data_IF_551479203467
#
_entry.id   IF_551479203467
#
_cell.length_a   1.000
_cell.length_b   1.000
_cell.length_c   1.000
_cell.angle_alpha   90.00
_cell.angle_beta   90.00
_cell.angle_gamma   90.00
#
_symmetry.space_group_name_H-M   'P 1'
#
loop_
_entity.id
_entity.type
_entity.pdbx_description
1 polymer ?
#
# COMPACT_ATOMS: atom_id res chain seq x y z
N UNK A 1 3.59 14.78 29.38
CA UNK A 1 3.58 13.59 28.61
C UNK A 1 2.96 14.25 27.56
N UNK A 2 3.74 13.90 25.80
CA UNK A 2 3.71 14.63 25.06
C UNK A 2 2.08 13.97 24.14
N UNK A 3 2.45 12.72 24.53
CA UNK A 3 1.45 11.33 23.49
C UNK A 3 0.75 10.70 24.74
N UNK A 4 -0.39 10.54 24.32
CA UNK A 4 -1.07 9.42 24.78
C UNK A 4 -0.85 8.22 23.48
N UNK A 5 -0.62 6.80 24.10
CA UNK A 5 -0.88 6.01 23.06
C UNK A 5 -2.43 5.67 23.54
N UNK A 6 -2.75 4.90 22.10
CA UNK A 6 -4.51 4.73 21.76
C UNK A 6 -4.10 3.62 21.40
N UNK A 7 -3.23 2.80 20.92
CA UNK A 7 -3.06 1.65 20.48
C UNK A 7 -1.34 0.87 20.28
N UNK A 8 -1.17 -0.20 20.59
CA UNK A 8 0.13 -0.66 20.62
C UNK A 8 0.19 -2.40 20.03
N UNK A 9 0.61 -2.09 19.13
CA UNK A 9 2.07 -3.38 18.48
C UNK A 9 2.68 -4.10 18.95
N UNK A 10 2.56 -5.09 18.44
CA UNK A 10 4.64 -5.79 18.67
C UNK A 10 5.28 -4.73 18.14
N UNK A 11 6.33 -4.15 18.61
CA UNK A 11 7.50 -3.24 18.90
C UNK A 11 8.36 -3.86 17.94
N UNK A 12 9.19 -3.52 17.58
CA UNK A 12 10.38 -3.93 16.63
C UNK A 12 11.49 -3.16 17.68
N UNK A 13 12.54 -3.65 18.55
CA UNK A 13 13.26 -3.45 19.68
C UNK A 13 14.43 -1.79 18.37
N UNK A 14 14.37 -2.53 17.09
CA UNK A 14 14.71 -0.91 16.25
C UNK A 14 14.43 0.09 16.17
N UNK A 15 13.02 -0.19 16.39
CA UNK A 15 12.39 1.07 16.03
C UNK A 15 12.51 1.99 17.48
N UNK A 16 13.17 3.78 17.15
CA UNK A 16 12.50 4.75 18.12
C UNK A 16 11.47 5.13 18.46
N UNK A 17 10.28 4.24 17.99
CA UNK A 17 8.91 4.84 18.54
C UNK A 17 8.50 5.51 19.59
N UNK A 18 9.50 4.50 20.47
CA UNK A 18 8.88 4.80 22.17
C UNK A 18 10.03 5.43 22.82
N UNK A 19 11.00 5.91 22.10
CA UNK A 19 12.21 6.48 22.79
C UNK A 19 11.92 8.23 22.99
N UNK A 20 12.19 8.51 24.31
CA UNK A 20 11.66 9.83 24.67
C UNK A 20 12.27 11.06 23.75
N UNK A 21 13.61 11.40 23.43
CA UNK A 21 14.69 12.03 22.46
C UNK A 21 13.82 12.06 21.06
N UNK A 22 14.01 10.71 20.69
CA UNK A 22 13.11 11.06 19.20
C UNK A 22 11.49 11.25 19.56
N UNK A 23 10.79 11.24 20.52
CA UNK A 23 9.52 11.32 20.97
C UNK A 23 9.61 13.66 20.99
N UNK A 24 10.28 13.85 21.22
CA UNK A 24 10.79 15.04 21.89
C UNK A 24 11.21 15.71 19.87
N UNK A 25 11.90 15.26 19.53
CA UNK A 25 12.35 15.96 18.49
C UNK A 25 11.22 15.76 17.24
N UNK A 26 10.43 14.41 17.37
CA UNK A 26 9.37 14.52 16.38
C UNK A 26 8.26 15.58 16.81
N UNK A 27 7.97 15.75 18.33
CA UNK A 27 7.01 16.72 18.80
C UNK A 27 7.48 18.11 18.55
N UNK A 28 8.92 18.58 18.51
CA UNK A 28 9.45 19.98 18.01
C UNK A 28 9.41 20.02 16.40
N UNK A 29 9.77 19.29 15.21
CA UNK A 29 9.41 19.55 14.34
C UNK A 29 7.97 19.77 13.47
N UNK A 30 7.20 18.71 14.52
CA UNK A 30 5.48 18.97 13.96
C UNK A 30 5.24 20.22 14.43
N UNK A 31 5.99 21.00 15.73
CA UNK A 31 5.13 22.42 15.91
C UNK A 31 5.65 23.38 15.08
N UNK A 32 7.19 23.26 14.45
CA UNK A 32 7.42 23.79 13.31
C UNK A 32 6.58 24.40 12.35
N UNK A 33 6.35 22.74 12.05
CA UNK A 33 5.33 23.05 10.71
C UNK A 33 4.31 23.28 10.62
N UNK A 34 3.69 23.00 11.53
CA UNK A 34 2.35 23.19 12.26
C UNK A 34 2.34 25.47 12.23
N UNK A 35 3.35 25.71 12.66
CA UNK A 35 3.49 27.42 12.55
C UNK A 35 3.26 27.47 11.80
N UNK A 36 4.70 26.80 10.74
CA UNK A 36 4.75 27.65 9.17
C UNK A 36 3.27 27.82 8.23
N UNK A 37 2.61 26.71 8.84
CA UNK A 37 0.97 26.81 8.13
C UNK A 37 0.32 27.27 8.45
N UNK A 38 0.79 28.09 9.77
CA UNK A 38 -0.66 28.74 10.84
C UNK A 38 -1.35 27.86 11.14
N UNK A 39 -1.37 27.26 11.33
CA UNK A 39 -1.74 25.95 12.49
C UNK A 39 -1.58 25.83 13.74
N UNK A 40 -2.57 25.94 14.59
CA UNK A 40 -2.30 25.92 16.10
C UNK A 40 -2.40 24.73 16.81
N UNK A 41 -1.60 23.95 17.52
CA UNK A 41 -2.12 22.49 18.24
C UNK A 41 -2.99 23.11 19.61
N UNK A 42 -4.12 22.26 19.49
CA UNK A 42 -4.94 22.25 20.65
C UNK A 42 -4.80 21.91 21.77
N UNK A 43 -3.68 20.71 21.58
CA UNK A 43 -3.75 19.76 22.95
C UNK A 43 -2.46 19.33 23.07
N UNK A 44 -1.40 19.43 23.81
CA UNK A 44 -0.48 18.59 24.43
C UNK A 44 -0.51 17.38 24.05
N UNK A 45 -1.23 16.32 23.89
CA UNK A 45 -1.17 15.14 24.33
C UNK A 45 -1.97 14.92 22.89
N UNK A 46 -0.68 14.35 22.16
CA UNK A 46 -1.67 13.41 21.11
C UNK A 46 -1.67 12.30 20.94
N UNK A 47 -2.56 11.65 20.37
CA UNK A 47 -2.71 10.77 20.21
C UNK A 47 -2.05 9.43 19.05
N UNK A 48 -1.69 8.42 20.04
CA UNK A 48 -0.18 7.98 19.00
C UNK A 48 -1.11 6.84 18.57
N UNK A 49 -1.00 6.04 17.29
CA UNK A 49 -1.22 4.70 16.67
C UNK A 49 0.22 4.25 16.64
N UNK A 50 1.32 2.80 17.42
CA UNK A 50 2.22 2.63 17.16
C UNK A 50 2.42 1.39 16.61
N UNK A 51 2.70 1.41 15.63
CA UNK A 51 2.90 -0.45 14.59
C UNK A 51 4.53 -0.29 14.51
N UNK A 52 4.57 -1.61 14.34
CA UNK A 52 6.17 -1.58 13.76
C UNK A 52 6.49 -1.16 12.33
N UNK A 53 5.83 -1.16 11.47
CA UNK A 53 5.85 -0.67 10.33
C UNK A 53 5.47 1.16 9.89
N UNK A 54 4.78 1.82 10.91
CA UNK A 54 4.27 2.79 11.25
C UNK A 54 4.38 3.33 13.00
N UNK A 55 4.75 4.53 12.98
CA UNK A 55 4.06 5.07 13.81
C UNK A 55 2.87 6.95 13.28
N UNK A 56 2.22 6.62 14.01
CA UNK A 56 0.55 7.64 13.48
C UNK A 56 0.36 8.83 14.91
N UNK A 57 0.35 9.78 14.69
CA UNK A 57 0.34 10.77 15.77
C UNK A 57 -0.94 11.65 15.06
N UNK A 58 -2.22 11.36 15.88
CA UNK A 58 -3.11 12.43 15.36
C UNK A 58 -3.22 13.82 16.32
N UNK A 59 -2.68 14.82 15.73
CA UNK A 59 -2.34 15.89 16.42
C UNK A 59 -3.65 17.11 16.06
N UNK A 60 -4.48 17.32 16.91
CA UNK A 60 -5.73 17.65 16.87
C UNK A 60 -5.03 19.55 16.62
N UNK A 61 -5.57 20.14 15.47
CA UNK A 61 -5.73 21.79 15.61
C UNK A 61 -6.80 22.90 15.82
N UNK A 62 -6.82 24.15 15.87
CA UNK A 62 -7.55 25.28 15.86
C UNK A 62 -8.66 24.66 14.25
N UNK A 63 -7.76 24.49 13.30
CA UNK A 63 -8.66 24.16 12.14
C UNK A 63 -8.93 22.77 11.72
N UNK A 64 -8.66 21.69 12.61
CA UNK A 64 -9.33 20.28 11.85
C UNK A 64 -7.90 19.52 12.84
N UNK A 65 -8.00 18.22 12.64
CA UNK A 65 -6.90 17.31 12.79
C UNK A 65 -5.70 17.06 11.77
N UNK A 66 -4.49 17.38 12.40
CA UNK A 66 -3.38 16.80 11.07
C UNK A 66 -2.74 15.53 11.62
N UNK A 67 -2.33 14.62 10.53
CA UNK A 67 -1.58 13.57 10.95
C UNK A 67 -0.11 13.50 10.91
N UNK A 68 0.61 12.91 11.90
CA UNK A 68 1.71 12.59 11.77
C UNK A 68 1.95 11.38 11.79
N UNK A 69 2.79 10.81 10.29
CA UNK A 69 3.30 9.72 9.75
C UNK A 69 5.18 9.56 10.11
N UNK A 70 5.37 8.54 10.78
CA UNK A 70 6.60 8.24 10.55
C UNK A 70 6.88 6.74 10.37
N UNK A 71 8.04 6.20 9.61
CA UNK A 71 7.96 5.08 8.27
C UNK A 71 9.54 4.46 9.30
N UNK A 72 9.55 3.28 9.44
CA UNK A 72 10.89 2.45 9.33
C UNK A 72 11.65 2.57 8.21
N UNK A 73 13.17 2.61 8.27
CA UNK A 73 14.30 2.91 7.17
C UNK A 73 13.28 1.89 5.93
N UNK A 74 13.03 0.75 5.76
CA UNK A 74 12.43 0.16 4.80
C UNK A 74 11.20 0.39 3.79
N UNK A 75 10.82 1.80 4.38
CA UNK A 75 9.44 2.41 3.57
C UNK A 75 9.54 3.56 4.21
N UNK A 76 11.14 4.35 4.29
CA UNK A 76 11.25 5.52 4.54
C UNK A 76 10.61 6.49 3.26
N UNK A 77 11.11 5.75 1.67
CA UNK A 77 10.71 6.28 0.70
C UNK A 77 9.35 6.92 0.34
N UNK A 78 8.12 6.48 1.62
CA UNK A 78 7.26 7.05 1.52
C UNK A 78 6.89 8.40 1.29
N UNK A 79 7.34 8.42 2.58
CA UNK A 79 7.39 10.22 2.54
C UNK A 79 7.46 11.34 1.80
N UNK A 80 8.54 10.82 1.22
CA UNK A 80 9.36 11.27 -0.48
C UNK A 80 8.14 10.99 -1.35
N UNK A 81 7.62 10.02 -1.52
CA UNK A 81 6.94 9.29 -2.82
C UNK A 81 5.61 10.23 -2.45
N UNK A 82 4.88 10.47 -1.26
CA UNK A 82 3.97 11.26 -0.99
C UNK A 82 3.80 12.79 -1.82
N UNK A 83 5.19 13.21 -0.76
CA UNK A 83 5.13 14.67 -1.79
C UNK A 83 5.41 14.40 -2.97
N UNK A 84 5.72 14.16 -3.33
CA UNK A 84 5.25 13.81 -4.90
C UNK A 84 4.02 13.36 -5.24
N UNK A 85 3.44 12.23 -5.09
CA UNK A 85 2.18 12.34 -5.83
C UNK A 85 1.30 13.05 -5.32
N UNK A 86 1.27 13.67 -4.13
CA UNK A 86 0.36 14.77 -3.49
C UNK A 86 0.17 16.19 -4.45
N UNK A 87 1.54 16.63 -4.80
CA UNK A 87 1.94 17.64 -5.88
C UNK A 87 1.67 17.57 -7.23
N UNK A 88 1.82 16.02 -8.04
CA UNK A 88 1.80 16.15 -9.11
C UNK A 88 0.17 15.05 -9.45
N UNK A 89 -0.47 14.75 -8.62
CA UNK A 89 -1.86 13.99 -8.75
C UNK A 89 -2.35 14.64 -7.47
N UNK A 90 -2.96 16.05 -6.68
CA UNK A 90 -3.71 16.16 -5.74
C UNK A 90 -5.36 15.73 -5.91
N UNK A 91 -5.66 15.59 -7.29
CA UNK A 91 -6.77 15.02 -7.13
C UNK A 91 -7.39 13.35 -6.71
N UNK A 92 -6.03 12.73 -6.80
CA UNK A 92 -5.84 11.30 -6.29
C UNK A 92 -4.88 10.98 -4.61
N UNK A 93 -3.87 11.62 -4.46
CA UNK A 93 -3.73 11.82 -3.04
C UNK A 93 -3.21 12.59 -2.35
N UNK A 94 -3.47 13.29 -1.10
CA UNK A 94 -3.56 14.33 -0.46
C UNK A 94 -2.10 14.59 -0.15
N UNK A 95 -1.91 16.28 -0.65
CA UNK A 95 -0.93 16.86 -0.61
C UNK A 95 -0.21 17.13 1.10
N UNK A 96 0.94 16.54 0.87
CA UNK A 96 1.28 16.47 2.70
C UNK A 96 1.64 18.06 3.28
N UNK A 97 1.97 18.73 4.06
CA UNK A 97 1.48 20.05 4.91
C UNK A 97 3.32 19.97 4.57
N UNK A 98 3.82 18.99 4.83
CA UNK A 98 5.38 18.60 5.25
C UNK A 98 5.91 17.67 4.89
N UNK A 99 7.13 17.46 4.70
CA UNK A 99 7.90 16.07 4.57
C UNK A 99 8.82 16.00 4.97
N UNK A 100 9.82 15.61 5.42
CA UNK A 100 11.08 15.28 5.61
C UNK A 100 11.55 13.73 5.26
N UNK A 101 11.95 13.75 3.54
CA UNK A 101 12.63 12.14 3.29
C UNK A 101 13.72 11.38 4.09
N UNK A 102 14.82 12.29 4.23
CA UNK A 102 15.57 11.72 5.02
C UNK A 102 15.10 10.93 6.13
N UNK A 103 14.36 11.57 7.23
CA UNK A 103 13.56 10.43 8.26
C UNK A 103 12.79 9.92 8.27
N UNK A 104 11.93 9.78 6.76
CA UNK A 104 10.59 9.73 6.74
C UNK A 104 9.41 9.93 6.85
N UNK A 105 9.23 11.39 7.07
CA UNK A 105 8.39 11.79 8.18
C UNK A 105 7.60 12.66 7.29
N UNK A 106 6.48 12.43 7.48
CA UNK A 106 5.37 13.74 6.70
C UNK A 106 4.13 14.06 7.75
N UNK A 107 3.90 14.88 7.63
CA UNK A 107 2.71 15.87 8.10
C UNK A 107 1.41 16.13 7.10
N UNK A 108 0.31 15.49 7.45
CA UNK A 108 -0.57 15.29 6.53
C UNK A 108 -1.95 15.84 6.79
N UNK A 109 -2.74 16.43 5.70
CA UNK A 109 -4.00 17.12 6.20
C UNK A 109 -5.14 15.71 6.50
N UNK A 110 -5.84 16.25 7.07
CA UNK A 110 -7.01 14.62 7.33
C UNK A 110 -7.79 14.91 5.92
N UNK A 111 -7.88 13.51 6.27
CA UNK A 111 -8.39 12.80 4.79
C UNK A 111 -9.98 12.60 4.64
N UNK A 112 -10.89 12.94 5.90
CA UNK A 112 -11.85 12.47 6.28
C UNK A 112 -12.06 10.62 6.48
N UNK A 113 -13.46 10.24 6.48
CA UNK A 113 -13.59 9.14 6.90
C UNK A 113 -12.61 7.98 5.48
N UNK A 114 -11.77 7.04 5.73
CA UNK A 114 -11.76 5.83 4.98
C UNK A 114 -12.78 5.31 4.07
N UNK A 115 -12.71 4.80 3.00
CA UNK A 115 -14.04 4.05 2.41
C UNK A 115 -14.30 2.64 3.10
N UNK A 116 -13.75 2.09 3.92
CA UNK A 116 -14.36 0.99 4.90
C UNK A 116 -15.05 1.27 5.94
N UNK A 117 -14.81 2.65 6.52
CA UNK A 117 -15.71 2.99 7.51
C UNK A 117 -17.57 3.91 7.03
N UNK A 118 -16.90 4.78 5.63
CA UNK A 118 -17.92 5.02 4.96
C UNK A 118 -19.01 3.80 4.59
N UNK A 119 -18.68 2.91 3.81
CA UNK A 119 -19.44 1.97 3.65
C UNK A 119 -20.31 1.01 4.96
N UNK A 120 -19.44 0.91 5.85
CA UNK A 120 -19.94 -0.05 7.48
C UNK A 120 -20.42 1.50 7.99
N UNK A 121 -20.68 2.55 7.99
CA UNK A 121 -21.94 3.65 8.21
C UNK A 121 -23.12 3.27 7.58
N UNK A 122 -23.26 2.91 6.02
CA UNK A 122 -24.04 2.72 5.37
C UNK A 122 -25.33 1.41 5.47
N UNK A 123 -24.10 0.41 6.06
CA UNK A 123 -24.51 -0.74 6.48
C UNK A 123 -24.60 -1.79 5.47
N UNK A 124 -23.43 -1.76 4.41
CA UNK A 124 -23.62 -2.49 3.06
C UNK A 124 -22.44 -2.16 2.12
N UNK A 125 -21.67 -3.35 1.79
CA UNK A 125 -20.54 -2.66 0.63
C UNK A 125 -21.35 -4.06 -0.45
N UNK A 126 -20.57 -3.20 -1.18
CA UNK A 126 -20.80 -4.31 -2.94
C UNK A 126 -20.03 -3.48 -4.19
N UNK A 127 -19.93 -4.64 -4.74
CA UNK A 127 -19.23 -4.38 -6.09
C UNK A 127 -19.12 -2.79 -6.76
N UNK A 128 -20.27 -2.49 -6.79
CA UNK A 128 -20.40 -0.93 -7.20
C UNK A 128 -19.83 -0.15 -6.66
N UNK A 129 -19.32 0.32 -5.01
CA UNK A 129 -18.67 0.65 -3.99
C UNK A 129 -17.04 0.87 -4.84
N UNK A 130 -16.99 -0.33 -5.68
CA UNK A 130 -15.60 -0.36 -5.60
C UNK A 130 -15.30 -0.16 -7.28
N UNK A 131 -16.08 0.14 -8.12
CA UNK A 131 -16.14 -0.12 -9.61
C UNK A 131 -15.40 1.64 -9.73
N UNK A 132 -15.97 2.78 -9.36
CA UNK A 132 -15.69 3.84 -9.66
C UNK A 132 -13.80 4.23 -8.82
N UNK A 133 -13.56 3.00 -7.42
CA UNK A 133 -12.40 3.26 -7.25
C UNK A 133 -11.80 2.95 -8.33
N UNK A 134 -11.78 1.45 -8.23
CA UNK A 134 -10.35 0.80 -9.39
C UNK A 134 -10.29 1.63 -10.59
N UNK A 135 -11.50 2.24 -11.44
CA UNK A 135 -10.73 3.25 -12.08
C UNK A 135 -10.13 4.18 -12.24
N UNK A 136 -10.56 4.94 -11.18
CA UNK A 136 -9.47 6.08 -10.81
C UNK A 136 -8.22 5.60 -10.39
N UNK A 137 -8.11 4.45 -9.90
CA UNK A 137 -7.04 3.99 -9.68
C UNK A 137 -6.05 4.01 -10.69
N UNK A 138 -6.60 3.01 -11.82
CA UNK A 138 -5.87 2.80 -13.33
C UNK A 138 -5.36 3.98 -14.00
N UNK A 139 -6.33 4.83 -13.62
CA UNK A 139 -6.00 6.15 -14.89
C UNK A 139 -4.96 6.69 -13.93
N UNK A 140 -4.81 6.95 -12.36
CA UNK A 140 -3.74 7.42 -12.10
C UNK A 140 -2.10 6.66 -12.05
N UNK A 141 -2.63 5.38 -11.56
CA UNK A 141 -1.45 4.46 -11.59
C UNK A 141 -0.83 5.02 -12.98
N UNK A 142 -1.53 4.83 -14.66
CA UNK A 142 -1.03 5.54 -15.51
C UNK A 142 0.01 6.25 -15.85
N UNK A 143 -0.85 7.49 -15.29
CA UNK A 143 -0.38 8.96 -15.29
C UNK A 143 1.37 9.18 -14.42
N UNK A 144 1.46 8.33 -13.05
CA UNK A 144 2.75 8.25 -12.67
C UNK A 144 3.60 7.50 -13.04
N UNK A 145 5.05 8.50 -13.07
CA UNK A 145 6.24 8.24 -13.99
C UNK A 145 6.63 7.05 -13.12
N UNK A 146 6.71 5.44 -12.98
CA UNK A 146 7.59 4.41 -12.57
C UNK A 146 8.99 5.07 -11.90
N UNK A 147 9.71 5.46 -13.21
CA UNK A 147 11.07 6.00 -12.87
C UNK A 147 11.39 6.97 -11.76
N UNK A 148 10.09 8.00 -12.01
CA UNK A 148 10.69 8.89 -10.56
C UNK A 148 9.96 8.06 -9.30
N UNK A 149 9.27 7.17 -9.59
CA UNK A 149 9.57 6.63 -8.16
C UNK A 149 10.26 5.86 -7.45
N UNK A 150 11.19 5.22 -9.01
CA UNK A 150 12.56 4.29 -8.31
C UNK A 150 13.66 5.83 -7.62
N UNK A 151 13.57 6.98 -8.38
CA UNK A 151 14.43 7.82 -7.98
C UNK A 151 14.20 8.38 -7.21
N UNK A 152 13.04 8.06 -6.62
CA UNK A 152 12.66 8.65 -4.92
C UNK A 152 12.83 7.11 -3.92
N UNK A 153 13.53 5.99 -4.39
CA UNK A 153 13.67 5.12 -3.12
C UNK A 153 12.56 3.88 -2.90
N UNK A 154 11.58 4.05 -3.88
CA UNK A 154 10.91 2.72 -4.17
C UNK A 154 11.05 1.66 -4.70
N UNK A 155 11.31 0.98 -4.34
CA UNK A 155 11.50 -0.65 -4.33
C UNK A 155 11.33 -1.11 -6.36
N UNK A 156 12.32 -1.76 -6.86
CA UNK A 156 11.87 -2.23 -8.30
C UNK A 156 11.94 -3.45 -7.88
N UNK A 157 10.76 -3.97 -8.61
CA UNK A 157 10.28 -5.71 -7.97
C UNK A 157 10.08 -5.87 -9.69
N UNK A 158 10.15 -5.41 -10.58
CA UNK A 158 9.79 -5.58 -12.20
C UNK A 158 9.89 -6.90 -12.33
N UNK A 159 8.89 -7.62 -13.12
CA UNK A 159 8.13 -9.08 -13.79
C UNK A 159 9.69 -9.49 -13.97
N UNK A 160 9.72 -9.03 -15.08
CA UNK A 160 11.32 -9.64 -15.95
C UNK A 160 12.47 -9.78 -14.80
N UNK A 161 12.92 -9.18 -13.63
CA UNK A 161 13.59 -9.67 -12.77
C UNK A 161 13.52 -10.87 -12.04
N UNK A 162 11.77 -10.48 -11.20
CA UNK A 162 11.54 -11.48 -10.60
C UNK A 162 12.01 -13.19 -10.15
N UNK A 163 12.63 -13.61 -11.57
CA UNK A 163 12.99 -15.06 -11.95
C UNK A 163 14.38 -15.19 -11.33
N UNK A 164 15.36 -14.12 -11.37
CA UNK A 164 16.78 -13.54 -10.93
C UNK A 164 16.76 -13.54 -9.60
N UNK A 165 15.40 -13.12 -8.70
CA UNK A 165 15.22 -12.88 -7.27
C UNK A 165 14.85 -14.17 -6.46
N UNK A 166 14.72 -15.52 -7.52
CA UNK A 166 13.78 -16.39 -6.51
C UNK A 166 15.17 -17.20 -5.62
N UNK A 167 16.38 -16.68 -5.51
CA UNK A 167 17.05 -16.91 -4.67
C UNK A 167 16.90 -15.73 -3.28
N UNK A 168 16.87 -14.73 -3.81
CA UNK A 168 15.45 -14.31 -2.45
C UNK A 168 14.54 -14.09 -1.93
N UNK A 169 13.51 -14.69 -3.06
CA UNK A 169 11.93 -15.36 -2.46
C UNK A 169 12.31 -16.67 -1.78
N UNK A 170 13.57 -17.43 -2.17
CA UNK A 170 13.87 -18.68 -0.74
C UNK A 170 14.14 -18.40 0.53
N UNK A 171 14.92 -17.45 -0.01
CA UNK A 171 16.28 -16.95 1.60
C UNK A 171 14.56 -16.25 2.25
N UNK A 172 13.79 -15.57 1.65
CA UNK A 172 12.60 -15.04 2.58
C UNK A 172 12.11 -15.69 2.95
N UNK A 173 11.48 -16.91 2.26
CA UNK A 173 10.97 -18.21 2.12
C UNK A 173 11.27 -19.35 3.75
N UNK A 174 12.64 -19.20 3.69
CA UNK A 174 13.36 -19.66 4.71
C UNK A 174 12.99 -19.82 6.22
N UNK A 175 12.42 -18.49 6.25
CA UNK A 175 11.58 -17.63 7.80
C UNK A 175 10.24 -19.32 7.72
N UNK A 176 9.79 -19.51 6.77
CA UNK A 176 8.33 -19.96 6.90
C UNK A 176 8.77 -21.30 7.13
N UNK A 177 7.46 -22.48 7.92
CA UNK A 177 7.88 -23.77 8.30
C UNK A 177 6.20 -24.75 8.03
N UNK A 178 6.51 -25.80 7.65
CA UNK A 178 5.62 -26.54 7.92
C UNK A 178 4.33 -26.51 7.27
N UNK A 179 3.58 -26.50 6.41
CA UNK A 179 2.68 -26.00 5.52
C UNK A 179 2.87 -24.44 4.45
N UNK A 180 3.40 -23.59 5.24
CA UNK A 180 3.59 -22.55 4.16
C UNK A 180 5.04 -22.53 3.63
N UNK A 181 5.87 -23.61 4.02
CA UNK A 181 6.98 -23.61 3.33
C UNK A 181 6.31 -24.61 1.97
N UNK A 182 5.93 -25.77 2.31
CA UNK A 182 5.02 -26.82 1.67
C UNK A 182 4.53 -26.05 0.11
N UNK A 183 3.81 -24.92 0.45
CA UNK A 183 2.91 -24.32 -0.23
C UNK A 183 3.94 -23.23 -1.18
N UNK A 184 4.40 -23.20 -0.88
CA UNK A 184 6.02 -21.70 -1.16
C UNK A 184 6.48 -23.04 -2.55
N UNK A 185 7.50 -24.29 -1.83
CA UNK A 185 7.70 -24.64 -2.64
C UNK A 185 6.92 -25.64 -3.44
N UNK A 186 5.82 -26.02 -3.68
CA UNK A 186 5.09 -26.53 -4.96
C UNK A 186 4.84 -25.22 -5.93
N UNK A 187 5.03 -24.00 -5.35
CA UNK A 187 4.94 -23.09 -6.69
C UNK A 187 5.97 -22.67 -7.13
N UNK A 188 6.72 -22.33 -6.69
CA UNK A 188 8.11 -22.12 -7.62
C UNK A 188 8.59 -22.64 -8.58
N UNK A 189 8.48 -23.92 -8.95
CA UNK A 189 8.50 -24.40 -10.11
C UNK A 189 7.81 -23.59 -10.72
N UNK A 190 6.47 -23.30 -11.03
CA UNK A 190 6.13 -22.46 -12.31
C UNK A 190 6.09 -20.86 -12.06
N UNK A 191 6.62 -20.49 -11.12
CA UNK A 191 6.48 -18.67 -11.13
C UNK A 191 7.83 -18.58 -12.03
N UNK A 192 8.71 -18.87 -12.28
CA UNK A 192 10.03 -18.29 -13.60
C UNK A 192 8.99 -18.16 -14.85
N UNK A 193 8.10 -19.31 -15.15
CA UNK A 193 7.72 -19.40 -16.44
C UNK A 193 6.09 -17.97 -16.65
N UNK A 194 4.93 -18.34 -15.00
CA UNK A 194 3.95 -17.17 -15.05
C UNK A 194 4.95 -15.38 -14.91
N UNK A 195 6.43 -15.27 -14.45
CA UNK A 195 7.20 -14.29 -14.48
C UNK A 195 7.29 -13.66 -16.18
N UNK A 196 7.99 -15.03 -17.15
CA UNK A 196 8.15 -14.70 -18.18
C UNK A 196 7.23 -14.90 -19.28
N UNK A 197 5.88 -15.36 -18.88
CA UNK A 197 4.50 -15.02 -19.84
C UNK A 197 3.74 -13.57 -19.31
N UNK A 198 4.18 -13.19 -18.22
CA UNK A 198 3.28 -12.03 -17.99
C UNK A 198 4.44 -10.60 -18.37
N UNK A 199 5.89 -10.61 -18.65
CA UNK A 199 6.29 -10.28 -18.79
C UNK A 199 6.15 -9.39 -20.69
N UNK A 200 5.44 -10.60 -21.39
CA UNK A 200 5.64 -11.16 -22.44
C UNK A 200 4.22 -10.63 -23.17
N UNK A 201 3.25 -10.14 -21.95
CA UNK A 201 2.60 -9.26 -22.19
C UNK A 201 2.44 -8.10 -22.50
N UNK A 202 3.87 -7.30 -22.50
CA UNK A 202 3.92 -6.34 -23.21
C UNK A 202 3.34 -4.86 -22.14
N UNK A 203 2.81 -4.90 -21.05
CA UNK A 203 2.46 -3.36 -20.11
C UNK A 203 3.54 -3.11 -19.46
N UNK A 204 3.69 -2.07 -19.47
CA UNK A 204 4.92 -1.40 -18.65
C UNK A 204 4.88 -1.93 -16.91
N UNK A 205 6.21 -1.85 -16.46
CA UNK A 205 6.03 -1.79 -14.90
C UNK A 205 5.77 0.02 -14.81
N UNK A 206 4.99 -0.54 -13.17
CA UNK A 206 4.20 0.52 -13.36
C UNK A 206 4.46 1.08 -11.15
N UNK A 207 3.59 2.38 -10.74
CA UNK A 207 3.95 2.37 -9.63
C UNK A 207 2.51 1.59 -8.99
N UNK A 208 3.29 0.20 -8.13
CA UNK A 208 1.48 -0.58 -7.38
C UNK A 208 1.52 -0.10 -5.60
N UNK A 209 0.75 -0.09 -5.25
CA UNK A 209 0.18 0.49 -4.15
C UNK A 209 0.93 -0.87 -2.94
N UNK A 210 0.57 -2.44 -3.93
CA UNK A 210 0.82 -3.33 -3.52
C UNK A 210 0.06 -3.66 -2.15
N UNK A 211 -0.80 -2.91 -1.36
CA UNK A 211 -1.84 -3.13 0.00
C UNK A 211 -3.20 -2.12 -0.36
N UNK A 212 -3.41 -2.31 -1.56
CA UNK A 212 -5.19 -1.68 -2.33
C UNK A 212 -6.36 -2.16 -1.47
N UNK A 213 -6.26 -1.64 -0.39
CA UNK A 213 -7.95 -1.94 0.10
C UNK A 213 -9.04 -0.60 0.78
N UNK A 214 -10.05 -1.14 1.08
CA UNK A 214 -10.78 -0.01 1.34
C UNK A 214 -10.48 0.56 2.96
N UNK A 215 -9.51 -0.11 3.38
CA UNK A 215 -8.80 1.24 4.62
C UNK A 215 -7.88 2.26 4.19
N UNK A 216 -7.35 2.20 3.08
CA UNK A 216 -5.82 3.06 2.46
C UNK A 216 -7.06 3.88 1.32
N UNK A 217 -8.06 3.71 1.31
CA UNK A 217 -8.52 4.73 0.00
C UNK A 217 -9.50 5.28 1.20
N UNK A 218 -9.86 7.29 0.91
CA UNK A 218 -10.46 7.89 1.46
C UNK A 218 -11.87 7.68 0.59
N UNK A 219 -12.84 8.02 1.19
CA UNK A 219 -14.03 8.54 0.92
C UNK A 219 -14.61 9.30 -0.01
N UNK A 220 -14.98 9.15 -1.18
CA UNK A 220 -15.00 10.31 -2.77
C UNK A 220 -15.36 11.68 -2.03
N UNK A 221 -14.34 13.03 -1.99
CA UNK A 221 -14.53 13.85 -1.95
C UNK A 221 -15.82 14.63 -2.38
N UNK A 222 -15.91 15.98 -2.21
CA UNK A 222 -17.11 16.56 -3.14
C UNK A 222 -17.06 16.46 -4.71
N UNK A 223 -15.87 16.31 -4.73
CA UNK A 223 -15.49 16.48 -6.62
C UNK A 223 -15.58 15.20 -6.58
N UNK A 224 -16.14 13.85 -5.83
CA UNK A 224 -16.21 12.55 -6.64
C UNK A 224 -15.05 11.59 -6.81
N UNK A 225 -13.71 12.11 -6.23
CA UNK A 225 -12.76 11.49 -6.43
C UNK A 225 -11.97 11.00 -5.35
N UNK A 226 -11.45 9.61 -5.02
CA UNK A 226 -10.47 9.07 -4.14
C UNK A 226 -9.88 9.16 -4.23
N UNK A 227 -8.86 9.59 -3.03
CA UNK A 227 -7.33 9.65 -2.45
C UNK A 227 -6.88 8.17 -2.26
N UNK A 228 -6.15 7.74 -2.36
CA UNK A 228 -4.79 6.67 -2.04
C UNK A 228 -3.80 7.61 -1.26
N UNK A 229 -3.76 6.65 -0.10
CA UNK A 229 -2.54 6.67 0.91
C UNK A 229 -1.91 5.65 1.67
N UNK A 230 -0.87 5.74 2.38
CA UNK A 230 -0.03 4.17 2.99
C UNK A 230 0.79 3.92 1.41
N UNK A 231 1.73 4.23 1.43
CA UNK A 231 2.76 4.22 0.25
C UNK A 231 3.78 3.12 0.59
N UNK A 232 3.73 2.83 1.91
CA UNK A 232 4.78 2.06 2.69
C UNK A 232 5.21 0.72 2.13
N UNK A 233 3.61 0.06 1.32
CA UNK A 233 4.48 -0.99 0.78
C UNK A 233 4.49 -1.13 -0.75
N UNK A 234 4.59 0.04 -1.21
CA UNK A 234 4.20 0.34 -2.51
C UNK A 234 5.71 -0.49 -3.33
N UNK A 235 5.62 -0.44 -4.14
CA UNK A 235 6.70 -1.44 -5.26
C UNK A 235 6.87 -0.72 -6.93
N UNK A 236 7.25 -0.53 -7.46
CA UNK A 236 7.15 -0.81 -9.16
C UNK A 236 7.33 -1.84 -9.58
N UNK A 237 6.32 -2.52 -10.08
CA UNK A 237 6.03 -3.84 -10.65
C UNK A 237 4.83 -3.53 -11.15
N UNK A 238 4.52 -4.98 -11.83
CA UNK A 238 3.21 -5.33 -13.01
C UNK A 238 1.97 -4.71 -12.29
N UNK A 239 1.63 -3.41 -13.39
CA UNK A 239 0.11 -2.54 -12.35
C UNK A 239 -1.19 -3.23 -12.01
N UNK A 240 -0.94 -4.40 -12.52
CA UNK A 240 -2.10 -5.67 -12.64
C UNK A 240 -2.08 -6.15 -10.91
N UNK A 241 -0.92 -6.01 -10.40
CA UNK A 241 -0.38 -6.85 -9.31
C UNK A 241 -1.35 -5.94 -7.71
N UNK A 242 -1.46 -4.81 -8.06
CA UNK A 242 -2.31 -3.96 -7.18
C UNK A 242 -4.13 -4.60 -7.01
N UNK A 243 -4.52 -5.77 -7.72
CA UNK A 243 -5.94 -6.28 -8.24
C UNK A 243 -6.16 -7.53 -7.37
N UNK A 244 -4.89 -8.10 -6.99
CA UNK A 244 -5.07 -9.31 -5.86
C UNK A 244 -5.24 -8.50 -4.63
N UNK A 245 -5.26 -7.26 -4.27
CA UNK A 245 -5.78 -7.32 -2.50
C UNK A 245 -7.17 -6.41 -2.42
N UNK A 246 -7.30 -5.72 -3.55
CA UNK A 246 -8.85 -4.93 -4.24
C UNK A 246 -9.90 -6.13 -4.57
N UNK A 247 -9.36 -7.73 -5.27
CA UNK A 247 -10.50 -8.61 -5.41
C UNK A 247 -10.40 -9.40 -3.92
N UNK A 248 -9.91 -9.96 -3.18
CA UNK A 248 -9.69 -10.31 -1.77
C UNK A 248 -10.72 -9.27 -1.24
N UNK A 249 -10.36 -8.02 -1.26
CA UNK A 249 -11.67 -7.70 -0.36
C UNK A 249 -12.76 -7.61 -0.55
N UNK A 250 -13.24 -7.21 -2.10
CA UNK A 250 -14.94 -7.18 -2.48
C UNK A 250 -15.20 -9.15 -2.29
N UNK A 251 -14.72 -9.86 -2.68
CA UNK A 251 -14.89 -11.28 -2.49
C UNK A 251 -15.15 -11.76 -0.27
N UNK A 252 -14.53 -10.74 0.31
CA UNK A 252 -14.73 -11.04 1.62
C UNK A 252 -15.94 -10.34 1.75
N UNK A 253 -16.62 -9.06 1.12
CA UNK A 253 -17.33 -8.48 1.16
C UNK A 253 -18.67 -9.20 0.48
N UNK A 254 -18.76 -10.08 -0.12
CA UNK A 254 -19.57 -11.48 -0.50
C UNK A 254 -19.83 -11.65 -2.28
N UNK A 255 -18.86 -10.59 -2.95
CA UNK A 255 -18.84 -10.20 -4.25
C UNK A 255 -18.94 -12.16 -5.03
N UNK A 256 -19.25 -12.27 -5.88
CA UNK A 256 -19.69 -13.30 -6.91
C UNK A 256 -18.54 -13.35 -8.06
N UNK A 257 -17.86 -14.04 -8.33
CA UNK A 257 -17.34 -14.22 -10.03
C UNK A 257 -17.76 -13.18 -10.83
N UNK A 258 -19.08 -13.18 -11.20
CA UNK A 258 -19.43 -12.29 -11.44
C UNK A 258 -19.11 -10.78 -11.43
N UNK A 259 -19.30 -10.27 -10.19
CA UNK A 259 -19.10 -9.13 -9.58
C UNK A 259 -17.23 -8.99 -9.84
N UNK A 260 -16.35 -9.82 -9.50
CA UNK A 260 -14.98 -10.35 -9.72
C UNK A 260 -14.80 -9.63 -11.18
N UNK A 261 -15.12 -10.31 -11.74
CA UNK A 261 -14.88 -10.02 -13.62
C UNK A 261 -15.62 -8.49 -13.71
N UNK A 262 -16.11 -8.15 -13.70
CA UNK A 262 -16.84 -6.56 -13.43
C UNK A 262 -15.76 -5.64 -13.40
N UNK A 263 -15.42 -5.74 -11.77
CA UNK A 263 -13.97 -5.58 -11.17
C UNK A 263 -13.38 -5.33 -11.96
N UNK A 264 -12.48 -6.24 -12.43
CA UNK A 264 -11.85 -6.22 -13.06
C UNK A 264 -11.59 -5.64 -14.26
N UNK A 265 -12.97 -5.67 -15.24
CA UNK A 265 -13.31 -4.89 -16.53
C UNK A 265 -13.26 -3.79 -16.60
N UNK A 266 -13.44 -2.74 -15.24
CA UNK A 266 -13.88 -1.48 -14.67
C UNK A 266 -12.81 -0.97 -14.59
N UNK A 267 -11.48 -2.10 -14.03
CA UNK A 267 -9.70 -1.54 -13.90
C UNK A 267 -8.90 -1.29 -15.37
N UNK A 268 -9.86 -2.26 -16.28
CA UNK A 268 -8.74 -3.13 -16.78
C UNK A 268 -8.91 -1.92 -18.32
N UNK A 269 -10.10 -0.86 -17.88
CA UNK A 269 -10.47 -0.08 -18.97
C UNK A 269 -9.64 0.65 -19.41
N UNK A 270 -8.74 1.36 -18.20
CA UNK A 270 -7.85 2.59 -18.87
C UNK A 270 -6.67 2.03 -19.76
N UNK A 271 -6.87 0.36 -20.08
CA UNK A 271 -5.75 -0.31 -20.91
C UNK A 271 -6.17 -0.35 -22.04
N UNK A 272 -7.39 -0.59 -22.38
CA UNK A 272 -7.93 -1.31 -23.87
C UNK A 272 -7.62 -0.54 -25.04
N UNK A 273 -6.95 0.80 -24.85
CA UNK A 273 -6.63 1.90 -25.84
C UNK A 273 -5.49 0.89 -26.53
N UNK A 274 -4.45 0.51 -26.23
CA UNK A 274 -3.42 -0.19 -26.70
C UNK A 274 -2.93 -1.90 -26.60
N UNK A 275 -4.31 -2.80 -26.00
CA UNK A 275 -4.20 -3.87 -26.05
C UNK A 275 -5.61 -4.44 -25.85
N UNK A 276 -5.82 -5.72 -26.30
CA UNK A 276 -6.70 -6.76 -26.35
C UNK A 276 -7.67 -6.77 -25.13
N UNK A 277 -8.96 -6.48 -25.02
CA UNK A 277 -9.30 -6.84 -23.39
C UNK A 277 -9.50 -8.21 -22.90
N UNK A 278 -9.46 -9.39 -23.84
CA UNK A 278 -9.32 -10.75 -23.61
C UNK A 278 -8.06 -10.83 -23.50
N UNK A 279 -6.61 -10.57 -23.99
CA UNK A 279 -5.34 -10.72 -23.16
C UNK A 279 -5.52 -9.88 -22.18
N UNK A 280 -5.76 -8.80 -21.86
CA UNK A 280 -5.72 -7.37 -20.44
C UNK A 280 -6.33 -8.48 -19.37
N UNK A 281 -7.30 -9.45 -19.61
CA UNK A 281 -7.98 -10.23 -18.66
C UNK A 281 -7.09 -10.86 -17.92
N UNK A 282 -6.60 -11.90 -19.16
CA UNK A 282 -5.67 -13.13 -18.83
C UNK A 282 -4.47 -12.64 -17.67
N UNK A 283 -4.09 -11.58 -18.23
CA UNK A 283 -2.51 -10.90 -17.25
C UNK A 283 -3.22 -10.34 -16.40
N UNK A 284 -4.04 -9.68 -16.09
CA UNK A 284 -4.60 -9.31 -14.97
C UNK A 284 -4.58 -10.48 -14.06
N UNK A 285 -5.07 -12.07 -14.45
CA UNK A 285 -5.13 -13.23 -13.71
C UNK A 285 -3.88 -14.00 -13.34
N UNK A 286 -2.79 -13.79 -14.39
CA UNK A 286 -1.70 -14.07 -13.94
C UNK A 286 -0.71 -13.09 -13.50
N UNK A 287 -0.72 -11.71 -13.14
CA UNK A 287 -0.46 -10.92 -12.49
C UNK A 287 -0.92 -11.16 -10.88
N UNK A 288 -1.58 -11.38 -10.64
CA UNK A 288 -2.19 -11.53 -9.49
C UNK A 288 -1.76 -13.29 -8.94
N UNK A 289 -1.40 -14.10 -9.56
CA UNK A 289 -0.49 -15.49 -9.37
C UNK A 289 0.74 -15.01 -8.58
N UNK A 290 1.39 -14.37 -9.88
CA UNK A 290 2.98 -13.61 -9.99
C UNK A 290 3.06 -12.70 -8.29
N UNK A 291 2.21 -11.60 -8.16
CA UNK A 291 2.12 -11.29 -6.87
C UNK A 291 1.88 -11.81 -5.66
N UNK A 292 0.92 -13.14 -5.57
CA UNK A 292 0.75 -13.50 -4.66
C UNK A 292 2.30 -14.29 -4.06
N UNK A 293 2.92 -14.93 -4.74
CA UNK A 293 4.44 -15.09 -4.83
C UNK A 293 5.45 -13.87 -4.64
N UNK A 294 5.56 -13.10 -4.87
CA UNK A 294 5.86 -11.78 -5.42
C UNK A 294 6.09 -10.78 -3.38
N UNK A 295 5.12 -10.95 -2.91
CA UNK A 295 4.43 -10.14 -1.98
C UNK A 295 5.32 -10.91 -0.88
N UNK A 296 6.24 -11.95 -0.93
CA UNK A 296 7.16 -12.47 0.17
C UNK A 296 8.60 -11.40 0.08
N UNK A 297 8.77 -11.08 -1.15
CA UNK A 297 9.61 -9.61 -0.84
C UNK A 297 9.40 -8.64 -0.49
N UNK A 298 8.18 -7.93 -0.50
CA UNK A 298 8.04 -6.79 0.41
C UNK A 298 7.59 -6.87 2.32
N UNK A 299 6.78 -8.30 2.69
CA UNK A 299 6.93 -8.50 4.00
C UNK A 299 8.13 -8.78 4.03
N UNK A 300 9.13 -9.52 3.48
CA UNK A 300 10.41 -9.63 4.59
C UNK A 300 11.35 -8.23 4.29
N UNK A 301 11.08 -7.35 3.20
CA UNK A 301 11.41 -5.95 3.48
C UNK A 301 11.23 -5.73 4.78
N UNK A 302 10.16 -5.75 5.13
CA UNK A 302 9.14 -4.97 6.18
C UNK A 302 9.56 -5.56 7.71
N UNK A 303 10.17 -6.52 7.59
CA UNK A 303 9.56 -7.43 8.73
C UNK A 303 11.10 -8.35 8.67
N UNK A 304 12.20 -7.74 8.38
CA UNK A 304 13.48 -9.17 8.21
C UNK A 304 13.20 -9.86 9.20
N UNK A 305 13.78 -11.30 9.47
CA UNK A 305 13.98 -12.11 9.92
C UNK A 305 13.02 -12.31 11.30
N UNK A 306 11.78 -12.37 10.65
CA UNK A 306 10.25 -12.64 11.70
C UNK A 306 9.59 -13.70 11.23
N UNK A 307 9.84 -14.82 12.28
CA UNK A 307 8.74 -15.87 12.42
C UNK A 307 7.41 -15.66 12.66
N UNK A 308 7.19 -14.48 12.74
CA UNK A 308 5.82 -14.23 13.51
C UNK A 308 5.00 -13.23 12.97
N UNK A 309 5.86 -13.29 11.58
CA UNK A 309 4.89 -12.38 10.85
C UNK A 309 3.94 -14.20 9.57
N UNK A 310 4.22 -14.57 10.34
CA UNK A 310 3.87 -16.05 9.22
C UNK A 310 2.27 -16.69 9.40
N UNK A 311 1.96 -16.11 9.97
CA UNK A 311 0.40 -16.42 10.16
C UNK A 311 -0.63 -15.87 9.21
N UNK A 312 -0.06 -14.90 8.00
CA UNK A 312 -1.19 -14.49 7.10
C UNK A 312 -0.59 -15.20 5.64
N UNK A 313 0.99 -15.70 5.58
CA UNK A 313 1.26 -15.97 4.18
C UNK A 313 0.79 -16.96 3.60
N UNK A 314 0.58 -18.22 4.73
CA UNK A 314 0.17 -19.62 4.36
C UNK A 314 -1.47 -19.08 3.66
N UNK A 315 -2.27 -18.71 4.37
CA UNK A 315 -3.63 -18.10 3.55
C UNK A 315 -3.72 -17.38 2.40
N UNK A 316 -2.71 -16.32 2.27
CA UNK A 316 -2.15 -15.53 0.81
C UNK A 316 -1.42 -16.63 -0.31
N UNK A 317 -1.01 -17.83 0.14
CA UNK A 317 -0.10 -18.77 -0.42
C UNK A 317 -1.18 -19.11 -1.16
N UNK A 318 -2.31 -19.91 -0.15
CA UNK A 318 -3.08 -21.33 -0.42
C UNK A 318 -4.18 -20.56 -1.57
N UNK A 319 -4.72 -18.71 -1.04
CA UNK A 319 -5.97 -18.07 -1.96
C UNK A 319 -5.45 -17.50 -3.20
N UNK A 320 -3.62 -17.50 -3.47
CA UNK A 320 -2.94 -17.91 -5.04
C UNK A 320 -3.63 -19.33 -5.98
N UNK A 321 -3.79 -19.91 -4.81
CA UNK A 321 -4.15 -21.53 -5.96
C UNK A 321 -5.60 -21.48 -6.41
N UNK A 322 -6.33 -20.02 -5.79
CA UNK A 322 -7.75 -20.35 -6.49
C UNK A 322 -7.65 -18.60 -7.72
N UNK A 323 -6.74 -18.57 -8.03
CA UNK A 323 -6.69 -17.59 -9.30
C UNK A 323 -6.55 -18.11 -10.60
#
# INVERSE_FOLDING_TARGET
>A
MLFSEVERGTLDPVTPWTDPAWRAQTGAWIRQELAGHGLTPRAQDWRARIRRWSVLYKVPTLSGPVWFKANPAASRFEAGLSGFLGREHPEHVLTPLAVDAERGWSLLPDGGPVLREALAARGSATVEDYLPVVRQYAEFQRAVSAERAVELGVPSIGVRTLPETLDQIDAAGRSLAGQERALLDARLPDFASWCHELAAGGVPDALDHADLHDGQIFAPGPDGRHRFFDWGDAAVTHPFSSMLVTTRVVRRNGADDRDVARLHDAYLEAWTGDHDRAALRELLVLACRVEAVARILIWNRLFPGNADGSSGWAAELAAAADY
#
